data_IF_064069231862
#
_entry.id   IF_064069231862
#
_cell.length_a   1.000
_cell.length_b   1.000
_cell.length_c   1.000
_cell.angle_alpha   90.00
_cell.angle_beta   90.00
_cell.angle_gamma   90.00
#
_symmetry.space_group_name_H-M   'P 1'
#
loop_
_entity.id
_entity.type
_entity.pdbx_description
1 polymer ?
#
# COMPACT_ATOMS: atom_id res chain seq x y z
N UNK A 1 24.47 7.88 -79.32
CA UNK A 1 23.83 7.28 -80.14
C UNK A 1 23.82 5.84 -78.35
N UNK A 2 22.63 5.44 -78.12
CA UNK A 2 22.40 4.26 -77.30
C UNK A 2 21.95 5.23 -76.37
N UNK A 3 20.73 5.72 -75.55
CA UNK A 3 20.74 5.68 -73.95
C UNK A 3 20.49 3.97 -73.08
N UNK A 4 20.90 4.73 -72.14
CA UNK A 4 20.47 3.89 -70.88
C UNK A 4 19.04 4.11 -70.31
N UNK A 5 18.61 3.17 -70.02
CA UNK A 5 17.41 3.24 -69.35
C UNK A 5 16.87 3.25 -68.01
N UNK A 6 16.43 3.96 -67.59
CA UNK A 6 16.61 4.24 -65.92
C UNK A 6 15.52 3.14 -65.33
N UNK A 7 16.14 2.64 -64.83
CA UNK A 7 15.28 1.35 -63.95
C UNK A 7 14.79 2.31 -63.02
N UNK A 8 13.32 2.39 -62.41
CA UNK A 8 12.52 2.97 -61.57
C UNK A 8 12.49 1.83 -60.60
N UNK A 9 13.00 2.09 -59.74
CA UNK A 9 12.51 0.60 -57.94
C UNK A 9 11.54 1.51 -57.47
N UNK A 10 10.07 0.88 -57.72
CA UNK A 10 8.96 1.57 -56.85
C UNK A 10 9.63 1.49 -54.81
N UNK A 11 9.57 2.82 -54.72
CA UNK A 11 9.42 3.24 -53.02
C UNK A 11 8.48 2.35 -52.36
N UNK A 12 9.38 1.29 -51.67
CA UNK A 12 8.40 0.61 -50.47
C UNK A 12 7.71 1.35 -49.49
N UNK A 13 6.93 1.42 -49.28
CA UNK A 13 6.09 2.23 -48.40
C UNK A 13 6.24 1.13 -47.23
N UNK A 14 6.63 2.06 -46.06
CA UNK A 14 6.86 2.13 -44.77
C UNK A 14 5.62 1.98 -44.17
N UNK A 15 5.28 0.55 -43.86
CA UNK A 15 3.40 0.11 -43.05
C UNK A 15 4.02 0.34 -42.08
N UNK A 16 3.58 2.03 -41.52
CA UNK A 16 2.81 2.73 -40.53
C UNK A 16 2.43 0.97 -39.42
N UNK A 17 3.12 0.82 -38.71
CA UNK A 17 2.59 0.22 -37.60
C UNK A 17 1.46 1.09 -36.91
N UNK A 18 0.34 1.11 -37.04
CA UNK A 18 -0.37 1.11 -36.46
C UNK A 18 -0.46 0.12 -34.99
N UNK A 19 -0.96 1.09 -33.92
CA UNK A 19 -0.78 -0.14 -32.88
C UNK A 19 -2.62 -0.59 -32.46
N UNK A 20 -2.95 -1.65 -32.89
CA UNK A 20 -4.33 -1.94 -32.77
C UNK A 20 -4.64 -1.17 -31.40
N UNK A 21 -5.61 -0.49 -31.65
CA UNK A 21 -6.70 0.06 -30.48
C UNK A 21 -7.32 -0.99 -29.80
N UNK A 22 -7.37 -1.01 -28.13
CA UNK A 22 -7.92 -1.84 -27.58
C UNK A 22 -9.39 -1.94 -27.86
N UNK A 23 -9.73 -2.87 -29.12
CA UNK A 23 -11.38 -2.88 -29.40
C UNK A 23 -12.38 -3.82 -28.50
N UNK A 24 -11.62 -3.61 -27.37
CA UNK A 24 -12.72 -4.40 -26.45
C UNK A 24 -12.53 -3.39 -25.04
N UNK A 25 -12.34 -2.47 -24.96
CA UNK A 25 -12.89 -1.41 -23.84
C UNK A 25 -14.16 -1.09 -23.48
N UNK A 26 -15.05 -1.39 -23.92
CA UNK A 26 -16.24 -1.54 -23.74
C UNK A 26 -16.95 -2.81 -23.13
N UNK A 27 -16.15 -3.99 -23.26
CA UNK A 27 -16.55 -5.10 -21.90
C UNK A 27 -16.09 -5.41 -20.80
N UNK A 28 -15.13 -4.29 -20.54
CA UNK A 28 -14.54 -4.22 -19.07
C UNK A 28 -15.02 -2.86 -18.42
N UNK A 29 -15.69 -2.07 -18.98
CA UNK A 29 -15.88 -0.81 -18.45
C UNK A 29 -16.18 -0.37 -17.33
N UNK A 30 -15.60 0.18 -16.16
CA UNK A 30 -16.26 0.32 -14.50
C UNK A 30 -15.76 -0.88 -13.60
N UNK A 31 -14.70 -2.13 -14.35
CA UNK A 31 -14.64 -3.20 -13.54
C UNK A 31 -12.81 -2.96 -12.70
N UNK A 32 -12.47 -3.45 -12.36
CA UNK A 32 -10.63 -3.35 -11.58
C UNK A 32 -9.84 -3.95 -12.60
N UNK A 33 -10.93 -5.06 -13.59
CA UNK A 33 -9.72 -5.29 -14.74
C UNK A 33 -9.37 -3.82 -15.54
N UNK A 34 -10.52 -3.83 -15.91
CA UNK A 34 -10.29 -2.29 -16.76
C UNK A 34 -9.08 -1.47 -16.09
N UNK A 35 -9.44 -0.58 -14.74
CA UNK A 35 -8.59 -0.07 -14.53
C UNK A 35 -7.42 -0.32 -14.07
N UNK A 36 -6.95 -1.60 -13.51
CA UNK A 36 -5.68 -2.38 -14.01
C UNK A 36 -5.02 -2.01 -15.41
N UNK A 37 -5.74 -2.40 -16.14
CA UNK A 37 -4.82 -1.91 -17.70
C UNK A 37 -4.89 -0.47 -18.19
N UNK A 38 -5.70 0.71 -17.22
CA UNK A 38 -5.60 1.77 -17.26
C UNK A 38 -3.91 2.16 -16.91
N UNK A 39 -4.03 1.89 -15.49
CA UNK A 39 -2.87 1.84 -14.36
C UNK A 39 -1.91 1.84 -15.49
N UNK A 40 -1.78 0.32 -15.88
CA UNK A 40 -0.52 -0.33 -16.63
C UNK A 40 -0.33 0.22 -18.03
N UNK A 41 -1.00 1.02 -18.36
CA UNK A 41 -1.38 1.67 -19.98
C UNK A 41 -0.50 3.68 -19.53
N UNK A 42 -0.78 3.78 -18.26
CA UNK A 42 -0.33 5.15 -18.22
C UNK A 42 0.77 5.56 -17.40
N UNK A 43 1.42 4.11 -16.97
CA UNK A 43 3.43 3.70 -16.74
C UNK A 43 3.87 4.45 -17.98
N UNK A 44 4.88 5.40 -17.72
CA UNK A 44 5.76 5.66 -19.46
C UNK A 44 6.82 4.55 -19.64
N UNK A 45 6.89 4.53 -20.96
CA UNK A 45 7.89 3.58 -21.38
C UNK A 45 9.09 4.17 -21.22
N UNK A 46 9.79 3.40 -20.67
CA UNK A 46 11.31 3.68 -20.10
C UNK A 46 12.37 3.45 -21.28
N UNK A 47 12.04 2.67 -22.70
CA UNK A 47 12.14 2.15 -24.09
C UNK A 47 12.24 2.79 -24.76
N UNK A 48 13.44 3.17 -25.67
CA UNK A 48 13.46 4.25 -26.72
C UNK A 48 12.36 3.94 -27.33
N UNK A 49 11.57 4.68 -28.47
CA UNK A 49 10.92 4.12 -29.44
C UNK A 49 11.71 4.91 -30.78
N UNK A 50 11.38 4.25 -31.84
CA UNK A 50 12.25 3.97 -33.33
C UNK A 50 12.88 2.99 -33.74
N UNK A 51 13.87 2.19 -32.64
CA UNK A 51 14.59 1.21 -33.27
C UNK A 51 13.59 -0.27 -33.84
N UNK A 52 12.57 -0.44 -33.98
CA UNK A 52 11.48 -1.71 -34.50
C UNK A 52 12.34 -2.79 -33.16
N UNK A 53 12.74 -3.00 -32.19
CA UNK A 53 13.33 -3.66 -31.42
C UNK A 53 12.24 -3.77 -30.28
N UNK A 54 10.92 -3.19 -30.27
CA UNK A 54 10.19 -3.43 -28.96
C UNK A 54 9.37 -4.49 -29.46
N UNK A 55 8.97 -5.43 -29.10
CA UNK A 55 8.29 -6.98 -29.37
C UNK A 55 6.56 -6.35 -28.42
N UNK A 56 6.98 -6.83 -27.01
CA UNK A 56 6.46 -6.94 -26.22
C UNK A 56 6.23 -5.18 -25.69
N UNK A 57 4.67 -5.03 -25.42
CA UNK A 57 4.13 -3.71 -25.17
C UNK A 57 4.55 -3.68 -23.26
N UNK A 58 4.75 -2.42 -22.77
CA UNK A 58 5.00 -2.55 -21.34
C UNK A 58 3.54 -2.26 -20.25
N UNK A 59 2.78 -1.80 -21.03
CA UNK A 59 1.42 -2.25 -20.51
C UNK A 59 0.89 -3.86 -19.92
N UNK A 60 1.24 -4.54 -21.34
CA UNK A 60 0.99 -5.90 -21.67
C UNK A 60 1.61 -6.79 -20.14
N UNK A 61 3.44 -6.63 -20.25
CA UNK A 61 4.32 -6.53 -19.21
C UNK A 61 3.88 -6.68 -18.16
N UNK A 62 3.59 -5.44 -17.58
CA UNK A 62 2.55 -5.00 -16.25
C UNK A 62 1.56 -5.51 -15.40
N UNK A 63 1.25 -6.08 -16.86
CA UNK A 63 -0.33 -6.74 -16.53
C UNK A 63 -0.05 -8.28 -16.22
N UNK A 64 0.81 -8.75 -16.95
CA UNK A 64 1.20 -9.93 -16.92
C UNK A 64 1.98 -10.34 -15.43
N UNK A 65 2.73 -9.35 -14.90
CA UNK A 65 3.30 -9.51 -13.17
C UNK A 65 1.95 -9.17 -12.27
N UNK A 66 1.59 -7.98 -12.29
CA UNK A 66 0.06 -8.30 -11.50
C UNK A 66 -0.55 -9.38 -11.59
N UNK A 67 -1.25 -10.08 -12.71
CA UNK A 67 -1.90 -11.11 -12.36
C UNK A 67 -1.37 -12.12 -12.29
N UNK A 68 0.09 -12.36 -12.59
CA UNK A 68 0.61 -13.56 -12.22
C UNK A 68 1.25 -13.69 -10.59
N UNK A 69 1.19 -12.41 -9.89
CA UNK A 69 1.18 -12.33 -8.94
C UNK A 69 -0.38 -12.42 -8.02
N UNK A 70 -1.35 -12.00 -8.30
CA UNK A 70 -2.41 -11.93 -7.67
C UNK A 70 -2.83 -13.79 -7.86
N UNK A 71 -1.96 -14.68 -9.08
CA UNK A 71 -2.43 -15.98 -9.24
C UNK A 71 -1.89 -16.82 -8.52
N UNK A 72 -0.62 -16.21 -7.77
CA UNK A 72 0.39 -16.72 -6.87
C UNK A 72 1.78 -17.56 -7.54
N UNK A 73 2.08 -16.93 -8.36
CA UNK A 73 3.75 -17.05 -8.87
C UNK A 73 4.17 -16.11 -7.79
N UNK A 74 5.61 -16.87 -8.04
CA UNK A 74 6.42 -16.43 -7.11
C UNK A 74 7.73 -15.94 -7.69
N UNK A 75 8.22 -16.78 -8.77
CA UNK A 75 9.22 -16.22 -9.60
C UNK A 75 8.82 -15.89 -11.27
N UNK A 76 9.90 -15.25 -11.43
CA UNK A 76 9.74 -14.82 -13.16
C UNK A 76 9.36 -15.74 -13.89
N UNK A 77 10.09 -17.05 -13.80
CA UNK A 77 9.45 -18.43 -14.58
C UNK A 77 7.98 -19.00 -14.44
N UNK A 78 7.72 -18.78 -13.39
CA UNK A 78 6.03 -18.84 -13.09
C UNK A 78 5.62 -17.87 -13.36
N UNK A 79 5.76 -16.75 -13.40
CA UNK A 79 4.98 -15.46 -14.25
C UNK A 79 4.61 -15.97 -16.25
N UNK A 80 5.94 -16.40 -16.55
CA UNK A 80 6.56 -16.57 -17.80
C UNK A 80 5.58 -18.01 -18.11
N UNK A 81 5.32 -19.01 -17.52
CA UNK A 81 4.95 -20.12 -17.44
C UNK A 81 3.21 -20.19 -17.43
N UNK A 82 2.66 -18.91 -16.45
CA UNK A 82 1.50 -18.60 -16.22
C UNK A 82 0.51 -18.09 -17.40
N UNK A 83 1.66 -17.23 -17.96
CA UNK A 83 1.58 -16.54 -19.04
C UNK A 83 1.20 -17.10 -20.48
N UNK A 84 2.04 -18.36 -20.84
CA UNK A 84 2.44 -19.58 -21.93
C UNK A 84 1.18 -20.15 -21.61
N UNK A 85 0.89 -21.08 -20.31
CA UNK A 85 -0.22 -21.89 -20.45
C UNK A 85 -2.03 -20.90 -20.64
N UNK A 86 -1.44 -19.50 -20.35
CA UNK A 86 -2.71 -19.05 -20.46
C UNK A 86 -3.01 -18.09 -21.89
N UNK A 87 -2.10 -18.11 -22.72
CA UNK A 87 -2.19 -17.16 -23.73
C UNK A 87 -3.03 -16.92 -24.49
N UNK A 88 -3.79 -18.05 -25.38
CA UNK A 88 -5.02 -18.10 -26.11
C UNK A 88 -6.59 -17.11 -25.08
N UNK A 89 -5.71 -17.07 -23.90
CA UNK A 89 -7.09 -16.43 -22.79
C UNK A 89 -6.65 -15.12 -22.82
N UNK A 90 -5.78 -14.84 -22.27
CA UNK A 90 -4.56 -13.48 -22.74
C UNK A 90 -5.20 -12.64 -23.86
N UNK A 91 -5.07 -13.21 -24.80
CA UNK A 91 -5.48 -13.02 -26.53
C UNK A 91 -6.66 -12.43 -26.02
N UNK A 92 -8.02 -13.33 -25.71
CA UNK A 92 -9.30 -13.18 -25.81
C UNK A 92 -9.32 -11.84 -25.36
N UNK A 93 -8.84 -11.30 -24.20
CA UNK A 93 -9.05 -9.87 -23.67
C UNK A 93 -8.21 -8.82 -24.18
N UNK A 94 -7.65 -9.01 -25.26
CA UNK A 94 -6.85 -8.23 -26.11
C UNK A 94 -4.90 -8.13 -25.50
N UNK A 95 -4.87 -8.85 -24.71
CA UNK A 95 -3.36 -8.87 -24.09
C UNK A 95 -2.61 -10.17 -24.58
N UNK A 96 -1.00 -9.59 -24.28
CA UNK A 96 -0.10 -10.39 -25.01
C UNK A 96 -0.36 -11.01 -26.40
N UNK A 97 -0.75 -10.16 -27.35
CA UNK A 97 -0.76 -10.22 -28.63
C UNK A 97 0.34 -10.52 -29.31
N UNK A 98 1.49 -10.27 -28.77
CA UNK A 98 3.26 -10.35 -29.28
C UNK A 98 3.38 -11.56 -28.68
N UNK A 99 2.44 -12.52 -27.80
CA UNK A 99 3.01 -13.57 -27.30
C UNK A 99 4.02 -13.48 -25.58
N UNK A 100 3.73 -14.07 -24.78
CA UNK A 100 4.66 -13.96 -23.52
C UNK A 100 6.20 -13.23 -23.47
N UNK A 101 6.54 -12.85 -23.05
CA UNK A 101 8.33 -12.03 -22.94
C UNK A 101 9.10 -13.07 -22.32
N UNK A 102 10.24 -13.40 -22.62
CA UNK A 102 11.39 -14.36 -21.97
C UNK A 102 11.64 -13.64 -20.73
N UNK A 103 12.43 -14.61 -19.82
CA UNK A 103 12.25 -13.98 -18.37
C UNK A 103 13.37 -12.96 -18.52
N UNK A 104 14.62 -12.86 -19.31
CA UNK A 104 15.49 -11.51 -19.50
C UNK A 104 15.39 -10.63 -20.03
N UNK A 105 13.89 -10.36 -21.05
CA UNK A 105 12.90 -9.42 -21.14
C UNK A 105 12.27 -8.87 -19.94
N UNK A 106 11.19 -10.16 -19.16
CA UNK A 106 10.70 -9.51 -18.17
C UNK A 106 11.70 -8.78 -16.79
N UNK A 107 12.72 -9.53 -16.58
CA UNK A 107 14.13 -8.51 -15.64
C UNK A 107 14.03 -7.19 -16.36
N UNK A 108 14.38 -7.03 -17.27
CA UNK A 108 14.67 -5.76 -17.74
C UNK A 108 13.20 -4.76 -17.90
N UNK A 109 12.47 -5.04 -17.93
CA UNK A 109 11.52 -4.12 -17.83
C UNK A 109 11.05 -4.14 -16.35
N UNK A 110 11.47 -4.92 -15.49
CA UNK A 110 11.35 -4.76 -13.15
C UNK A 110 12.33 -3.72 -13.60
N UNK A 111 13.60 -4.01 -13.87
CA UNK A 111 14.38 -2.35 -13.79
C UNK A 111 14.60 -1.59 -14.30
N UNK A 112 14.12 -1.51 -15.52
CA UNK A 112 13.82 0.05 -16.39
C UNK A 112 12.47 0.62 -15.77
N UNK A 113 11.77 0.22 -15.60
CA UNK A 113 10.24 0.86 -15.37
C UNK A 113 10.60 1.95 -14.13
N UNK A 114 10.28 3.36 -14.46
CA UNK A 114 10.70 4.39 -13.70
C UNK A 114 9.89 3.90 -12.33
N UNK A 115 10.57 4.05 -11.15
CA UNK A 115 10.01 3.45 -9.80
C UNK A 115 8.83 4.81 -9.20
N UNK A 116 9.47 6.08 -9.74
CA UNK A 116 8.60 7.46 -9.09
C UNK A 116 7.51 7.64 -9.64
N UNK A 117 7.58 7.39 -10.96
CA UNK A 117 6.32 7.35 -12.25
C UNK A 117 5.46 5.80 -11.73
N UNK A 118 5.94 4.67 -11.70
CA UNK A 118 5.01 4.10 -10.78
C UNK A 118 4.24 4.37 -9.88
N UNK A 119 4.81 4.84 -8.66
CA UNK A 119 4.31 4.99 -7.42
C UNK A 119 3.07 6.05 -7.66
N UNK A 120 3.67 7.13 -8.41
CA UNK A 120 2.76 8.47 -8.52
C UNK A 120 1.23 7.71 -9.29
N UNK A 121 1.60 6.84 -10.01
CA UNK A 121 0.25 6.17 -10.95
C UNK A 121 -0.40 5.55 -10.37
N UNK A 122 0.06 4.77 -9.39
CA UNK A 122 -0.48 3.99 -8.00
C UNK A 122 -1.12 4.54 -7.21
N UNK A 123 -0.63 5.49 -6.39
CA UNK A 123 -1.35 6.94 -6.07
C UNK A 123 -2.42 7.35 -6.68
N UNK A 124 -2.64 7.73 -8.14
CA UNK A 124 -3.94 8.01 -8.52
C UNK A 124 -5.01 6.80 -8.83
N UNK A 125 -4.45 5.50 -9.10
CA UNK A 125 -5.17 4.55 -9.10
C UNK A 125 -5.73 4.60 -7.21
N UNK A 126 -4.92 4.31 -6.56
CA UNK A 126 -5.73 4.76 -4.89
C UNK A 126 -6.49 5.69 -4.43
N UNK A 127 -6.10 6.55 -4.86
CA UNK A 127 -7.20 7.84 -5.16
C UNK A 127 -8.49 7.96 -5.20
N UNK A 128 -8.71 7.22 -6.80
CA UNK A 128 -10.03 6.96 -7.51
C UNK A 128 -10.88 6.33 -6.85
N UNK A 129 -10.01 4.93 -6.09
CA UNK A 129 -10.70 4.03 -5.34
C UNK A 129 -11.29 4.21 -3.82
N UNK A 130 -10.26 5.27 -3.35
CA UNK A 130 -10.22 5.75 -1.98
C UNK A 130 -11.47 6.26 -1.86
N UNK A 131 -11.75 7.17 -2.92
CA UNK A 131 -13.02 8.28 -3.08
C UNK A 131 -14.19 7.95 -3.38
N UNK A 132 -14.14 6.25 -4.09
CA UNK A 132 -15.59 5.57 -4.21
C UNK A 132 -16.07 4.72 -2.98
N UNK A 133 -14.76 4.51 -2.08
CA UNK A 133 -15.33 3.43 -1.39
C UNK A 133 -15.48 4.25 0.55
N UNK A 134 -14.75 5.31 0.46
CA UNK A 134 -14.75 6.31 1.59
C UNK A 134 -16.59 6.57 2.12
N UNK A 135 -16.89 6.48 2.75
CA UNK A 135 -18.28 7.12 3.51
C UNK A 135 -18.12 8.05 4.12
N UNK A 136 -19.12 8.86 3.25
CA UNK A 136 -19.87 10.11 3.75
C UNK A 136 -19.54 10.44 5.54
N UNK A 137 -19.00 11.12 6.08
CA UNK A 137 -19.12 11.54 7.62
C UNK A 137 -18.41 10.95 8.23
N UNK A 138 -17.50 10.06 7.41
CA UNK A 138 -16.55 8.79 8.24
C UNK A 138 -15.34 9.77 8.54
N UNK A 139 -14.91 9.22 9.91
CA UNK A 139 -13.54 10.19 10.28
C UNK A 139 -12.67 9.42 9.65
N UNK A 140 -12.16 9.78 8.94
CA UNK A 140 -10.63 9.34 7.94
C UNK A 140 -9.62 9.30 8.63
N UNK A 141 -8.83 7.95 9.20
CA UNK A 141 -7.80 7.43 9.53
C UNK A 141 -6.67 7.10 8.40
N UNK A 142 -5.51 7.37 8.51
CA UNK A 142 -4.30 7.34 7.17
C UNK A 142 -3.14 6.89 8.37
N UNK A 143 -2.76 5.56 8.56
CA UNK A 143 -1.64 4.54 9.20
C UNK A 143 -0.82 4.81 8.37
N UNK A 144 0.65 4.98 8.88
CA UNK A 144 1.39 5.65 8.32
C UNK A 144 2.48 4.90 9.01
N UNK A 145 3.35 3.54 8.34
CA UNK A 145 4.27 2.57 8.89
C UNK A 145 5.08 2.61 7.50
N UNK A 146 6.71 2.34 8.17
CA UNK A 146 8.08 1.80 7.26
C UNK A 146 7.80 0.34 7.16
N UNK A 147 8.43 -0.42 6.27
CA UNK A 147 8.43 -2.12 5.92
C UNK A 147 9.57 -1.55 5.25
N UNK A 148 10.82 -2.79 5.76
CA UNK A 148 11.96 -3.15 5.19
C UNK A 148 11.72 -4.19 3.85
N UNK A 149 12.46 -4.22 2.56
CA UNK A 149 12.45 -4.79 1.51
C UNK A 149 13.42 -6.10 1.98
N UNK A 150 12.92 -6.96 2.75
CA UNK A 150 14.25 -8.23 2.98
C UNK A 150 14.38 -9.09 2.15
N UNK A 151 13.57 -9.41 0.72
CA UNK A 151 14.08 -9.56 -0.27
C UNK A 151 15.31 -8.96 -1.20
N UNK A 152 15.38 -7.76 -1.02
CA UNK A 152 16.51 -7.23 -1.55
C UNK A 152 17.59 -6.53 -0.45
N UNK A 153 19.21 -6.90 -0.51
CA UNK A 153 20.41 -6.52 -0.23
C UNK A 153 20.99 -5.88 -1.12
N UNK A 154 21.16 -4.47 -0.41
CA UNK A 154 21.85 -3.12 -1.21
C UNK A 154 23.53 -3.22 -1.08
N UNK A 155 24.03 -2.89 -1.98
CA UNK A 155 25.96 -2.98 -1.71
C UNK A 155 26.50 -3.02 -0.49
N UNK A 156 25.33 -1.73 0.34
CA UNK A 156 25.76 -1.29 1.51
C UNK A 156 25.45 -2.04 2.84
N UNK A 157 24.74 -3.39 2.38
CA UNK A 157 24.36 -4.48 3.38
C UNK A 157 22.91 -4.37 3.81
N UNK A 158 22.46 -3.22 3.28
CA UNK A 158 20.85 -3.15 3.60
C UNK A 158 20.29 -3.05 3.39
N UNK A 159 18.68 -3.40 3.67
CA UNK A 159 17.61 -3.74 2.68
C UNK A 159 16.99 -2.01 2.66
N UNK A 160 16.30 -2.16 1.12
CA UNK A 160 15.39 -0.31 1.41
C UNK A 160 14.34 -0.51 2.19
N UNK A 161 13.99 0.71 2.62
CA UNK A 161 12.72 1.30 3.61
C UNK A 161 11.85 1.69 2.70
N UNK A 162 10.28 1.13 2.67
CA UNK A 162 9.60 1.88 1.86
C UNK A 162 8.55 2.37 3.15
N UNK A 163 8.33 3.58 3.25
CA UNK A 163 7.37 4.20 4.18
C UNK A 163 5.84 4.11 3.41
N UNK A 164 4.52 3.84 3.93
CA UNK A 164 3.55 3.72 3.24
C UNK A 164 2.24 4.29 4.66
N UNK A 165 1.59 5.34 3.46
CA UNK A 165 0.33 5.85 3.64
C UNK A 165 -0.81 4.58 3.81
N UNK A 166 -1.73 4.42 4.79
CA UNK A 166 -2.74 3.39 3.87
C UNK A 166 -3.82 3.31 5.24
N UNK A 167 -5.15 3.67 4.33
CA UNK A 167 -6.47 3.85 5.09
C UNK A 167 -7.32 2.33 5.15
N UNK A 168 -7.12 2.68 7.02
CA UNK A 168 -8.10 0.98 7.37
C UNK A 168 -9.43 1.21 6.78
N UNK A 169 -9.81 2.65 6.44
CA UNK A 169 -11.62 2.60 6.19
C UNK A 169 -12.02 1.90 4.58
N UNK A 170 -10.79 2.11 3.78
CA UNK A 170 -10.98 1.40 2.59
C UNK A 170 -10.34 0.05 2.03
N UNK A 171 -9.19 -0.15 3.41
CA UNK A 171 -7.97 -1.38 2.75
C UNK A 171 -7.28 -0.92 1.78
N UNK A 172 -6.94 0.24 1.38
CA UNK A 172 -5.69 0.78 0.16
C UNK A 172 -4.73 1.44 1.03
N UNK A 173 -3.87 1.21 -0.06
CA UNK A 173 -2.51 2.22 0.21
C UNK A 173 -2.69 3.33 -0.73
N UNK A 174 -2.60 4.67 0.31
CA UNK A 174 -3.00 5.91 -0.42
C UNK A 174 -1.87 5.96 -1.53
N UNK A 175 -0.13 6.49 -0.71
CA UNK A 175 0.47 6.28 -1.03
C UNK A 175 1.95 5.83 -0.46
N UNK A 176 2.77 5.87 -1.29
CA UNK A 176 4.49 5.28 -0.86
C UNK A 176 5.88 6.54 -1.21
N UNK A 177 6.32 6.39 0.19
CA UNK A 177 7.89 6.95 -0.19
C UNK A 177 9.05 6.22 0.49
N UNK A 178 9.95 6.07 -0.64
CA UNK A 178 11.37 5.89 -0.05
C UNK A 178 11.89 6.23 0.50
N UNK A 179 12.59 5.49 1.76
CA UNK A 179 14.13 5.83 2.53
C UNK A 179 14.59 5.69 1.53
N UNK A 180 15.83 7.12 1.58
CA UNK A 180 16.84 6.91 0.36
C UNK A 180 18.26 6.08 1.39
N UNK A 181 18.13 6.10 2.30
CA UNK A 181 19.18 5.59 3.38
C UNK A 181 18.82 4.37 4.76
N UNK A 182 19.33 3.93 5.21
CA UNK A 182 18.84 3.35 6.62
C UNK A 182 18.48 4.47 7.82
N UNK A 183 17.84 4.29 8.34
CA UNK A 183 17.16 6.09 9.33
C UNK A 183 16.50 6.14 8.78
N UNK A 184 16.45 6.70 7.93
CA UNK A 184 15.43 7.88 7.14
C UNK A 184 14.40 7.64 7.06
N UNK A 185 13.26 7.14 7.73
CA UNK A 185 11.97 6.99 7.88
C UNK A 185 11.36 8.55 8.05
N UNK A 186 11.84 9.27 9.34
CA UNK A 186 12.04 10.42 9.72
C UNK A 186 11.77 11.57 8.57
N UNK A 187 12.42 11.24 7.69
CA UNK A 187 12.83 12.30 6.70
C UNK A 187 11.60 11.88 5.04
N UNK A 188 11.50 10.73 5.44
CA UNK A 188 10.63 10.30 4.65
C UNK A 188 8.94 10.21 4.61
N UNK A 189 8.68 10.48 5.84
CA UNK A 189 6.85 10.91 6.28
C UNK A 189 6.71 11.90 5.75
N UNK A 190 7.70 13.00 6.39
CA UNK A 190 7.27 14.63 5.80
C UNK A 190 6.98 14.67 4.13
N UNK A 191 7.83 14.24 3.77
CA UNK A 191 7.57 13.96 2.14
C UNK A 191 6.58 13.09 1.83
N UNK A 192 6.38 11.80 2.01
CA UNK A 192 5.58 10.97 1.88
C UNK A 192 3.15 11.62 2.33
N UNK A 193 3.64 12.49 3.30
CA UNK A 193 2.32 13.61 3.87
C UNK A 193 2.47 14.77 2.79
N UNK A 194 3.37 15.50 2.48
CA UNK A 194 3.28 16.35 1.07
C UNK A 194 2.52 15.58 0.02
N UNK A 195 2.75 14.74 -0.20
CA UNK A 195 2.33 14.33 -1.44
C UNK A 195 0.23 13.64 -1.39
N UNK A 196 -0.23 13.96 -0.34
CA UNK A 196 -1.72 13.67 0.46
C UNK A 196 -2.41 14.53 0.51
N UNK A 197 -3.77 14.72 0.00
CA UNK A 197 -4.37 15.76 0.99
C UNK A 197 -5.12 15.24 2.44
N UNK A 198 -4.63 15.60 3.17
CA UNK A 198 -4.79 15.35 4.87
C UNK A 198 -5.48 16.34 5.61
N UNK A 199 -6.37 17.37 4.97
CA UNK A 199 -6.98 18.30 5.36
C UNK A 199 -8.75 17.48 5.86
N UNK A 200 -8.62 17.49 7.65
CA UNK A 200 -9.59 16.92 8.15
C UNK A 200 -9.50 15.44 8.49
N UNK A 201 -8.04 14.70 8.36
CA UNK A 201 -8.07 13.49 8.73
C UNK A 201 -6.56 13.32 9.46
N UNK A 202 -7.24 11.97 10.35
CA UNK A 202 -5.91 11.82 11.28
C UNK A 202 -4.77 11.13 10.74
N UNK A 203 -3.58 11.10 11.03
CA UNK A 203 -2.41 10.73 10.90
C UNK A 203 -2.18 9.95 11.81
N UNK A 204 -1.80 8.50 11.92
CA UNK A 204 -1.20 7.28 13.05
C UNK A 204 0.00 6.79 12.43
N UNK A 205 0.72 7.34 13.27
CA UNK A 205 2.37 6.39 13.22
C UNK A 205 2.59 5.88 14.51
N UNK A 206 3.96 5.48 14.13
CA UNK A 206 5.15 4.50 15.27
C UNK A 206 5.44 5.48 15.96
N UNK A 207 5.93 5.79 17.38
CA UNK A 207 6.77 6.56 18.04
C UNK A 207 7.90 7.45 17.62
N UNK A 208 8.52 6.97 16.30
CA UNK A 208 9.66 7.58 16.03
C UNK A 208 9.27 8.40 15.21
N UNK A 209 7.53 8.77 14.59
CA UNK A 209 7.04 9.58 13.79
C UNK A 209 6.77 10.76 14.99
N UNK A 210 7.20 10.95 16.12
CA UNK A 210 6.76 11.78 17.16
C UNK A 210 7.90 12.66 16.77
N UNK A 211 8.29 13.77 16.11
CA UNK A 211 9.32 14.59 15.64
C UNK A 211 8.46 16.03 15.36
N UNK A 212 8.98 16.85 15.94
CA UNK A 212 8.21 18.38 15.49
C UNK A 212 8.23 18.77 14.05
N UNK A 213 8.57 18.17 12.93
CA UNK A 213 8.98 18.66 12.06
C UNK A 213 7.40 17.72 10.94
N UNK A 214 7.82 16.51 12.07
CA UNK A 214 6.18 15.80 11.13
C UNK A 214 5.17 16.64 11.64
N UNK A 215 5.01 16.76 13.08
CA UNK A 215 3.47 17.41 13.62
C UNK A 215 3.20 18.52 13.02
N UNK A 216 4.50 19.45 12.86
CA UNK A 216 4.31 20.82 12.01
C UNK A 216 3.51 20.24 10.54
N UNK A 217 4.16 19.49 10.01
CA UNK A 217 4.05 19.42 8.17
C UNK A 217 2.32 18.56 8.58
N UNK A 218 1.69 17.85 8.87
CA UNK A 218 0.59 17.52 9.22
C UNK A 218 -0.16 18.84 9.76
N UNK A 219 0.16 19.30 11.04
CA UNK A 219 -0.88 20.56 11.76
C UNK A 219 -1.07 21.64 10.06
N UNK A 220 -0.17 22.15 9.57
CA UNK A 220 0.29 23.03 8.49
C UNK A 220 -1.31 22.14 7.04
N UNK A 221 -1.03 21.23 6.85
CA UNK A 221 -1.86 21.08 6.16
C UNK A 221 -3.51 20.82 6.68
N UNK A 222 -3.87 20.86 8.07
CA UNK A 222 -4.95 20.85 8.70
C UNK A 222 -5.42 19.39 8.63
N UNK A 223 -4.53 18.59 8.90
CA UNK A 223 -4.40 17.06 9.48
C UNK A 223 -4.32 17.01 11.03
N UNK A 224 -4.75 16.05 11.38
CA UNK A 224 -5.03 15.86 13.21
C UNK A 224 -3.79 14.64 13.15
N UNK A 225 -3.27 14.43 14.17
CA UNK A 225 -2.67 12.93 14.76
C UNK A 225 -2.71 12.48 15.58
N UNK A 226 -2.02 11.07 16.27
CA UNK A 226 -2.20 10.45 16.78
C UNK A 226 -0.96 9.88 16.75
N UNK A 227 -0.02 9.48 17.57
CA UNK A 227 1.62 8.84 17.60
C UNK A 227 1.38 8.89 18.87
N UNK A 228 2.43 7.30 19.05
CA UNK A 228 2.60 6.67 20.26
C UNK A 228 3.91 7.02 20.94
N UNK A 229 4.47 7.39 21.76
CA UNK A 229 5.15 7.98 22.69
C UNK A 229 6.08 7.27 23.85
N UNK A 230 7.18 6.96 22.93
CA UNK A 230 8.67 6.05 23.78
C UNK A 230 9.55 6.95 24.04
N UNK A 231 10.56 6.53 24.51
CA UNK A 231 11.81 6.57 24.85
C UNK A 231 12.76 8.06 23.65
N UNK A 232 12.41 7.68 22.69
CA UNK A 232 13.26 8.65 22.08
C UNK A 232 12.70 9.95 22.13
N UNK A 233 11.65 10.62 22.88
CA UNK A 233 11.15 11.30 23.27
C UNK A 233 11.00 11.88 24.57
N UNK A 234 12.41 11.25 25.43
CA UNK A 234 12.31 10.75 27.07
C UNK A 234 11.88 12.02 27.76
N UNK A 235 12.02 13.35 27.43
CA UNK A 235 11.71 14.71 28.55
C UNK A 235 10.02 14.45 28.36
N UNK A 236 9.44 14.67 27.14
CA UNK A 236 7.92 14.34 27.26
C UNK A 236 7.61 12.96 27.75
N UNK A 237 8.29 12.03 27.50
CA UNK A 237 7.30 10.85 28.49
C UNK A 237 7.53 10.86 29.97
N UNK A 238 8.79 10.75 30.40
CA UNK A 238 8.55 10.74 31.86
C UNK A 238 8.01 11.98 32.73
N UNK A 239 7.39 13.32 31.76
CA UNK A 239 6.98 14.91 32.34
C UNK A 239 5.72 14.09 32.32
N UNK A 240 4.98 13.18 30.85
CA UNK A 240 3.61 12.92 31.18
C UNK A 240 3.14 11.52 32.19
N UNK A 241 4.48 10.78 32.42
CA UNK A 241 4.04 9.35 32.91
C UNK A 241 4.40 10.14 34.48
N UNK A 242 5.22 10.75 35.11
CA UNK A 242 5.17 11.59 36.46
C UNK A 242 3.73 12.56 36.90
N UNK A 243 3.20 13.22 35.68
CA UNK A 243 1.64 13.85 36.47
C UNK A 243 0.71 12.87 35.97
N UNK A 244 0.55 11.64 35.53
CA UNK A 244 -0.10 10.66 35.32
C UNK A 244 -0.26 9.89 36.72
N UNK A 245 0.39 9.90 37.39
CA UNK A 245 0.46 9.26 38.98
C UNK A 245 -0.66 9.74 39.90
N UNK A 246 -0.76 11.51 39.30
CA UNK A 246 -1.94 12.44 40.64
C UNK A 246 -3.21 12.54 39.77
N UNK A 247 -2.70 12.43 38.20
CA UNK A 247 -4.17 12.82 37.80
C UNK A 247 -5.42 12.22 37.63
N UNK A 248 -6.57 12.48 37.32
CA UNK A 248 -7.64 11.77 36.91
C UNK A 248 -8.34 11.58 35.52
N UNK A 249 -8.01 10.29 34.84
CA UNK A 249 -9.14 10.95 33.49
C UNK A 249 -10.18 12.11 33.15
N UNK A 250 -10.05 12.15 31.94
CA UNK A 250 -11.63 13.37 31.84
C UNK A 250 -12.43 11.84 31.34
N UNK A 251 -11.52 11.18 30.60
CA UNK A 251 -12.59 9.80 29.87
C UNK A 251 -12.12 8.46 30.21
N UNK A 252 -13.08 7.79 30.81
CA UNK A 252 -12.14 6.07 30.90
C UNK A 252 -13.27 5.15 29.98
N UNK A 253 -12.89 4.09 29.47
CA UNK A 253 -13.89 3.27 28.95
C UNK A 253 -12.95 1.92 28.66
N UNK A 254 -13.67 0.82 28.25
CA UNK A 254 -13.14 -0.42 28.30
C UNK A 254 -13.55 -1.28 27.86
N UNK A 255 -12.90 -2.00 26.55
CA UNK A 255 -13.49 -2.76 25.41
C UNK A 255 -12.81 -4.13 25.84
N UNK A 256 -13.66 -4.90 25.39
CA UNK A 256 -13.79 -6.14 25.55
C UNK A 256 -14.25 -7.30 26.98
N UNK A 257 -14.67 -8.48 27.36
CA UNK A 257 -13.05 -9.30 27.03
C UNK A 257 -13.87 -8.95 25.64
N UNK A 258 -12.81 -9.23 24.73
CA UNK A 258 -12.48 -10.14 23.38
C UNK A 258 -12.04 -11.56 23.34
N UNK A 259 -12.70 -12.29 23.03
CA UNK A 259 -11.99 -13.56 22.40
C UNK A 259 -11.45 -13.88 20.86
N UNK A 260 -10.13 -14.01 21.08
CA UNK A 260 -9.25 -14.64 19.65
C UNK A 260 -8.09 -14.92 19.83
N UNK A 261 -7.83 -15.95 18.78
CA UNK A 261 -6.35 -16.54 18.73
C UNK A 261 -6.15 -17.06 20.19
N UNK A 262 -6.84 -17.77 20.88
CA UNK A 262 -6.28 -18.37 22.03
C UNK A 262 -6.09 -17.92 23.77
N UNK A 263 -6.85 -16.31 23.07
CA UNK A 263 -6.81 -15.16 24.08
C UNK A 263 -7.90 -14.79 24.54
N UNK A 264 -7.99 -13.84 25.85
CA UNK A 264 -8.77 -13.03 26.28
C UNK A 264 -8.16 -11.81 26.10
N UNK A 265 -8.86 -10.76 26.02
CA UNK A 265 -8.00 -9.97 25.64
C UNK A 265 -9.09 -8.87 26.04
N UNK A 266 -8.54 -7.59 27.16
CA UNK A 266 -9.39 -6.54 27.65
C UNK A 266 -8.95 -5.30 27.80
N UNK A 267 -8.97 -3.97 27.10
CA UNK A 267 -8.56 -3.19 26.48
C UNK A 267 -9.03 -1.65 27.35
N UNK A 268 -8.41 -1.31 27.94
CA UNK A 268 -8.93 0.11 28.30
C UNK A 268 -8.01 1.28 28.20
N UNK A 269 -9.15 2.49 27.74
CA UNK A 269 -8.20 3.71 27.72
C UNK A 269 -8.68 4.59 28.58
N UNK A 270 -7.87 5.84 29.24
CA UNK A 270 -7.66 6.60 29.83
C UNK A 270 -7.22 7.45 28.98
N UNK A 271 -8.51 8.67 28.93
CA UNK A 271 -7.49 9.92 28.45
C UNK A 271 -7.79 11.32 29.28
N UNK A 272 -7.01 12.03 29.09
CA UNK A 272 -6.50 13.23 29.74
C UNK A 272 -6.28 14.04 29.19
N UNK A 273 -6.55 15.82 29.44
CA UNK A 273 -6.14 16.74 29.17
C UNK A 273 -4.65 17.20 29.18
N UNK A 274 -3.97 17.10 27.66
CA UNK A 274 -2.50 17.22 28.06
C UNK A 274 -2.40 18.53 28.27
N UNK A 275 -2.91 19.59 28.48
CA UNK A 275 -2.86 21.05 27.94
C UNK A 275 -1.64 21.82 29.59
N UNK A 276 -1.53 21.03 30.98
CA UNK A 276 -1.47 21.42 31.93
C UNK A 276 0.11 19.84 32.20
N UNK A 277 0.10 18.72 30.98
CA UNK A 277 0.98 17.41 30.90
C UNK A 277 1.96 18.05 30.07
N UNK A 278 2.01 18.73 29.24
CA UNK A 278 2.70 19.06 28.26
C UNK A 278 3.66 20.32 28.66
N UNK A 279 4.78 19.95 28.66
CA UNK A 279 6.02 21.24 28.66
C UNK A 279 5.81 21.61 27.19
N UNK A 280 6.15 23.33 26.96
CA UNK A 280 6.54 23.47 25.58
C UNK A 280 5.33 23.26 24.28
N UNK A 281 3.60 23.21 24.85
CA UNK A 281 3.08 22.45 24.21
C UNK A 281 3.13 23.44 22.41
N UNK A 282 3.36 24.35 22.92
CA UNK A 282 3.32 25.37 21.16
C UNK A 282 4.38 25.31 20.58
N UNK A 283 5.64 24.41 21.29
CA UNK A 283 6.62 22.98 20.32
C UNK A 283 5.75 22.11 19.40
N UNK A 284 4.82 21.40 20.12
CA UNK A 284 4.20 20.20 19.72
C UNK A 284 2.76 20.50 18.74
N UNK A 285 2.34 21.66 18.35
CA UNK A 285 1.09 22.27 17.86
C UNK A 285 0.00 22.64 18.45
N UNK A 286 0.36 22.60 19.64
CA UNK A 286 -0.84 23.59 20.71
C UNK A 286 -1.77 22.56 21.51
N UNK A 287 -2.72 22.20 21.52
CA UNK A 287 -3.67 21.67 22.22
C UNK A 287 -3.42 20.21 21.94
N UNK A 288 -3.15 19.37 22.88
CA UNK A 288 -3.08 18.14 22.92
C UNK A 288 -4.04 16.98 24.12
N UNK A 289 -3.61 16.08 23.82
CA UNK A 289 -4.32 15.13 24.26
C UNK A 289 -4.27 13.83 24.83
N UNK A 290 -3.38 13.49 25.73
CA UNK A 290 -3.14 12.08 26.17
C UNK A 290 -3.95 10.86 26.10
N UNK A 291 -3.52 9.73 25.81
CA UNK A 291 -4.22 8.63 25.84
C UNK A 291 -3.61 7.70 26.91
N UNK A 292 -3.65 6.91 27.29
CA UNK A 292 -2.95 5.78 28.30
C UNK A 292 -4.05 4.79 27.55
N UNK A 293 -3.38 3.66 27.03
CA UNK A 293 -4.03 2.15 26.57
C UNK A 293 -3.18 1.22 27.53
N UNK A 294 -3.97 0.51 27.84
CA UNK A 294 -3.40 -0.69 28.46
C UNK A 294 -3.98 -2.31 28.30
N UNK A 295 -3.71 -2.79 27.46
CA UNK A 295 -3.74 -4.28 27.25
C UNK A 295 -3.82 -5.29 27.93
N UNK A 296 -4.76 -6.11 28.46
CA UNK A 296 -5.18 -7.01 29.66
C UNK A 296 -5.30 -8.30 28.90
N UNK A 297 -4.14 -9.37 28.49
CA UNK A 297 -4.47 -10.53 27.83
C UNK A 297 -3.88 -11.63 28.80
N UNK A 298 -5.47 -12.38 28.66
CA UNK A 298 -5.18 -13.67 29.21
C UNK A 298 -4.88 -15.10 27.87
N UNK A 299 -4.27 -15.71 28.12
CA UNK A 299 -3.95 -16.93 27.24
C UNK A 299 -4.60 -18.08 27.55
N UNK A 300 -5.88 -18.40 26.79
CA UNK A 300 -6.59 -19.49 27.27
C UNK A 300 -5.92 -20.91 27.83
N UNK A 301 -4.73 -21.21 27.03
CA UNK A 301 -4.40 -22.21 26.95
C UNK A 301 -3.07 -22.82 28.30
N UNK A 302 -2.63 -21.68 28.92
CA UNK A 302 -1.85 -21.63 29.55
C UNK A 302 -2.23 -20.85 31.32
N UNK A 303 -4.05 -20.11 30.79
CA UNK A 303 -3.40 -18.92 31.80
C UNK A 303 -2.61 -17.91 32.20
N UNK A 304 -1.73 -17.77 31.28
CA UNK A 304 -0.99 -16.79 31.59
C UNK A 304 -1.54 -15.42 31.07
N UNK A 305 -1.51 -14.76 32.20
CA UNK A 305 -1.53 -12.99 32.20
C UNK A 305 -0.59 -11.91 31.63
N UNK A 306 -0.90 -11.35 30.66
CA UNK A 306 -0.03 -10.08 30.50
C UNK A 306 -0.23 -8.73 30.57
N UNK A 307 -0.22 -7.25 30.82
CA UNK A 307 -0.68 -6.51 30.91
C UNK A 307 0.59 -5.76 30.48
N UNK A 308 0.21 -4.65 29.35
CA UNK A 308 0.71 -3.69 28.46
C UNK A 308 0.48 -2.43 28.18
N UNK A 309 1.55 -1.58 28.90
CA UNK A 309 0.77 -0.30 28.77
C UNK A 309 1.61 0.61 27.70
N UNK A 310 0.69 1.62 27.10
CA UNK A 310 1.75 2.60 26.00
C UNK A 310 0.58 3.91 26.39
N UNK A 311 1.18 5.06 25.74
CA UNK A 311 0.95 6.37 26.02
C UNK A 311 1.28 6.57 24.44
N UNK A 312 0.39 7.41 24.16
CA UNK A 312 -0.57 7.82 23.05
C UNK A 312 -0.30 9.59 23.08
N UNK A 313 -0.06 10.12 21.90
CA UNK A 313 0.01 12.36 21.86
C UNK A 313 -0.96 12.31 20.77
N UNK A 314 -2.06 12.80 21.07
CA UNK A 314 -2.87 13.53 19.67
C UNK A 314 -2.97 14.93 19.84
N UNK A 315 -3.46 15.53 18.30
CA UNK A 315 -3.90 17.20 18.50
C UNK A 315 -5.51 16.91 18.69
N UNK A 316 -6.46 15.80 18.39
CA UNK A 316 -7.54 15.63 18.75
C UNK A 316 -8.27 16.01 20.28
N UNK A 317 -9.22 16.47 20.67
CA UNK A 317 -9.82 17.15 21.62
C UNK A 317 -10.11 15.55 22.19
N UNK A 318 -10.01 15.86 23.63
CA UNK A 318 -10.51 15.17 24.83
C UNK A 318 -11.68 14.10 24.57
N UNK A 319 -12.77 15.15 23.70
CA UNK A 319 -14.26 14.92 23.80
C UNK A 319 -14.23 14.17 22.72
N UNK A 320 -13.39 13.90 21.89
CA UNK A 320 -13.40 13.19 20.75
C UNK A 320 -14.05 12.00 20.69
N UNK A 321 -15.39 11.29 20.02
CA UNK A 321 -15.70 9.99 20.30
C UNK A 321 -14.93 8.81 19.93
N UNK A 322 -14.28 8.05 21.06
CA UNK A 322 -13.78 6.43 20.69
C UNK A 322 -12.43 6.48 20.41
N UNK A 323 -11.69 7.39 21.08
CA UNK A 323 -10.00 7.60 21.03
C UNK A 323 -9.17 6.13 20.41
N UNK A 324 -9.88 5.56 21.21
CA UNK A 324 -8.82 4.01 21.49
C UNK A 324 -9.33 3.61 20.37
N UNK A 325 -10.31 3.46 19.53
CA UNK A 325 -10.60 3.07 18.00
C UNK A 325 -9.39 3.12 17.05
N UNK A 326 -9.23 4.40 17.53
CA UNK A 326 -8.17 5.34 16.45
C UNK A 326 -6.98 4.38 16.68
N UNK A 327 -6.37 3.96 17.63
CA UNK A 327 -5.31 3.42 18.50
C UNK A 327 -5.32 2.17 17.81
N UNK A 328 -6.26 1.28 17.65
CA UNK A 328 -6.56 0.24 17.14
C UNK A 328 -6.54 -0.17 15.71
N UNK A 329 -7.13 0.84 14.87
CA UNK A 329 -6.59 0.99 13.28
C UNK A 329 -5.56 1.41 12.84
N UNK A 330 -4.32 1.93 14.00
CA UNK A 330 -3.39 1.62 13.77
C UNK A 330 -2.37 0.45 13.18
N UNK A 331 -2.78 -0.83 14.15
CA UNK A 331 -2.00 -1.71 13.55
C UNK A 331 -2.72 -2.20 12.55
N UNK A 332 -3.60 -1.82 11.96
CA UNK A 332 -3.99 -2.55 10.49
C UNK A 332 -2.98 -2.45 9.22
N UNK A 333 -2.21 -1.40 9.81
CA UNK A 333 -1.11 -1.30 8.53
C UNK A 333 -0.06 -2.24 8.69
N UNK A 334 0.37 -2.81 10.13
CA UNK A 334 1.07 -3.79 10.09
C UNK A 334 0.39 -5.32 9.83
N UNK A 335 -1.08 -5.39 10.00
CA UNK A 335 -1.72 -6.41 9.01
C UNK A 335 -1.60 -6.61 7.75
N UNK A 336 -1.29 -5.28 6.82
CA UNK A 336 -1.07 -5.04 5.71
C UNK A 336 0.11 -5.93 5.53
N UNK A 337 1.34 -5.59 6.44
CA UNK A 337 2.54 -5.46 5.43
C UNK A 337 2.21 -7.20 5.85
N UNK A 338 1.84 -7.83 7.28
CA UNK A 338 1.99 -8.96 7.12
C UNK A 338 1.08 -9.76 5.53
N UNK A 339 -0.39 -9.69 5.60
CA UNK A 339 -0.72 -9.60 3.91
C UNK A 339 0.83 -9.85 3.02
N UNK A 340 1.50 -8.48 2.73
CA UNK A 340 2.22 -8.72 2.12
C UNK A 340 3.70 -9.76 1.80
N UNK A 341 3.69 -10.37 3.09
CA UNK A 341 4.95 -10.80 3.28
C UNK A 341 4.12 -12.58 3.18
N UNK A 342 3.63 -12.82 3.87
CA UNK A 342 2.63 -14.09 4.07
C UNK A 342 2.02 -14.76 3.07
N UNK A 343 1.18 -13.89 2.33
CA UNK A 343 0.63 -14.15 0.89
C UNK A 343 0.90 -13.80 -0.06
N UNK A 344 1.69 -12.74 -0.42
CA UNK A 344 2.18 -12.47 -1.40
C UNK A 344 3.72 -12.79 -1.46
N UNK A 345 4.46 -13.05 -0.45
CA UNK A 345 5.58 -13.65 -0.05
C UNK A 345 6.58 -12.79 -0.81
N UNK A 346 6.18 -11.51 -0.68
CA UNK A 346 7.23 -9.81 -0.95
C UNK A 346 8.93 -10.97 -0.41
N UNK A 347 8.99 -10.72 1.07
CA UNK A 347 10.77 -11.00 1.28
C UNK A 347 10.77 -12.21 0.74
N UNK A 348 10.20 -13.37 0.07
CA UNK A 348 11.03 -14.49 -0.23
C UNK A 348 11.67 -14.34 -1.84
N UNK A 349 11.03 -13.17 -2.45
CA UNK A 349 11.02 -12.80 -3.81
C UNK A 349 12.50 -11.61 -3.65
N UNK A 350 13.72 -12.51 -4.26
CA UNK A 350 14.58 -11.26 -4.48
C UNK A 350 14.92 -10.80 -5.40
N UNK A 351 15.46 -9.14 -5.21
CA UNK A 351 15.88 -8.41 -5.99
C UNK A 351 17.47 -7.86 -5.91
N UNK A 352 18.15 -7.34 -7.00
CA UNK A 352 19.34 -6.83 -6.80
C UNK A 352 19.52 -5.27 -6.75
N UNK A 353 18.40 -4.72 -7.23
CA UNK A 353 18.34 -3.79 -7.34
C UNK A 353 17.20 -2.60 -6.18
N UNK A 354 17.36 -1.64 -5.72
CA UNK A 354 16.42 -1.01 -4.80
C UNK A 354 15.07 -0.79 -6.34
N UNK A 355 15.59 -0.17 -7.04
CA UNK A 355 14.48 0.38 -8.62
C UNK A 355 13.68 -0.81 -8.56
N UNK A 356 13.91 -1.87 -8.36
CA UNK A 356 13.37 -3.56 -8.87
C UNK A 356 12.26 -3.91 -7.78
N UNK A 357 12.78 -3.72 -6.35
CA UNK A 357 12.67 -3.71 -5.32
C UNK A 357 11.29 -2.72 -5.05
N UNK A 358 11.01 -1.74 -5.51
CA UNK A 358 10.33 -0.87 -5.17
C UNK A 358 9.11 -0.79 -5.91
N UNK A 359 9.09 -1.11 -7.50
CA UNK A 359 8.42 -1.23 -8.49
C UNK A 359 7.55 -3.30 -7.96
N UNK A 360 8.30 -3.80 -7.63
CA UNK A 360 7.66 -5.16 -6.68
C UNK A 360 6.66 -4.63 -5.91
N UNK A 361 6.96 -4.00 -4.65
CA UNK A 361 6.52 -3.61 -3.93
C UNK A 361 5.20 -2.95 -4.22
N UNK A 362 5.06 -1.76 -5.20
CA UNK A 362 3.78 -1.49 -5.78
C UNK A 362 3.25 -1.84 -6.51
N UNK A 363 3.47 -3.01 -6.87
CA UNK A 363 2.67 -4.02 -7.86
C UNK A 363 1.65 -5.13 -6.44
N UNK A 364 2.49 -5.22 -5.62
CA UNK A 364 1.84 -6.30 -4.58
C UNK A 364 0.80 -5.04 -4.10
N UNK A 365 1.11 -3.85 -3.39
CA UNK A 365 0.27 -3.13 -3.00
C UNK A 365 -1.13 -2.67 -3.72
N UNK A 366 -0.54 -2.40 -4.84
CA UNK A 366 -2.05 -2.40 -5.94
C UNK A 366 -2.76 -3.69 -5.36
N UNK A 367 -2.17 -4.98 -5.85
CA UNK A 367 -2.70 -6.08 -5.81
C UNK A 367 -3.45 -6.43 -4.74
N UNK A 368 -2.78 -5.72 -3.32
CA UNK A 368 -3.35 -6.17 -2.07
C UNK A 368 -4.85 -5.26 -1.73
N UNK A 369 -4.48 -3.78 -2.62
CA UNK A 369 -5.74 -3.10 -2.35
C UNK A 369 -6.54 -3.56 -3.06
N UNK A 370 -6.10 -4.38 -4.48
CA UNK A 370 -7.56 -5.44 -5.37
C UNK A 370 -8.58 -5.94 -4.72
N UNK A 371 -7.22 -6.78 -3.55
CA UNK A 371 -8.50 -7.49 -2.93
C UNK A 371 -9.14 -6.75 -1.73
N UNK A 372 -8.61 -5.94 -1.25
CA UNK A 372 -9.44 -5.42 -0.35
C UNK A 372 -11.07 -4.22 -0.79
N UNK A 373 -10.76 -4.06 -2.28
CA UNK A 373 -11.72 -2.83 -2.91
C UNK A 373 -12.53 -4.13 -3.24
N UNK A 374 -12.44 -5.39 -3.78
CA UNK A 374 -13.24 -6.44 -4.20
C UNK A 374 -14.02 -7.02 -2.92
N UNK A 375 -13.64 -7.20 -1.83
CA UNK A 375 -14.16 -7.60 -0.38
C UNK A 375 -15.03 -6.39 0.18
N UNK A 376 -15.07 -5.24 -0.19
CA UNK A 376 -15.71 -4.18 0.04
C UNK A 376 -16.95 -3.79 -0.87
N UNK A 377 -16.92 -4.22 -2.53
CA UNK A 377 -17.65 -4.53 -3.09
C UNK A 377 -18.81 -5.12 -3.17
N UNK A 378 -18.33 -5.94 -2.47
CA UNK A 378 -19.74 -7.39 -1.96
C UNK A 378 -20.51 -7.08 -1.41
N UNK A 379 -21.91 -7.36 -1.76
CA UNK A 379 -22.99 -7.44 -0.96
C UNK A 379 -23.68 -8.51 -0.35
N UNK A 380 -22.65 -9.88 -0.16
CA UNK A 380 -23.03 -10.97 0.27
C UNK A 380 -21.83 -11.06 1.51
N UNK A 381 -22.13 -10.43 3.28
CA UNK A 381 -21.41 -10.86 4.26
C UNK A 381 -20.36 -11.46 4.34
N UNK A 382 -21.22 -12.57 3.96
CA UNK A 382 -19.83 -14.38 3.70
C UNK A 382 -18.38 -13.59 2.91
N UNK A 383 -18.97 -12.95 1.77
CA UNK A 383 -17.47 -12.31 0.97
C UNK A 383 -16.69 -11.43 1.68
N UNK A 384 -17.56 -10.46 1.92
CA UNK A 384 -17.07 -9.60 2.71
C UNK A 384 -15.63 -9.85 3.55
N UNK A 385 -15.85 -11.24 4.65
CA UNK A 385 -15.37 -11.94 5.45
C UNK A 385 -13.87 -13.00 5.18
N UNK A 386 -14.09 -12.98 3.84
CA UNK A 386 -12.98 -14.19 3.32
C UNK A 386 -11.54 -13.08 3.32
N UNK A 387 -10.50 -14.17 4.08
CA UNK A 387 -9.37 -13.89 4.34
C UNK A 387 -8.80 -13.92 2.62
N UNK A 388 -7.53 -12.99 2.31
CA UNK A 388 -6.74 -12.71 1.32
C UNK A 388 -6.24 -14.19 0.96
N UNK A 389 -5.45 -14.84 1.93
CA UNK A 389 -5.43 -16.49 1.10
C UNK A 389 -6.42 -17.20 0.67
N UNK A 390 -7.77 -17.02 1.43
CA UNK A 390 -8.84 -18.35 0.69
C UNK A 390 -9.26 -17.18 -0.60
N UNK A 391 -9.32 -15.90 -0.90
CA UNK A 391 -9.61 -15.29 -2.02
C UNK A 391 -8.47 -15.64 -3.31
N UNK A 392 -6.70 -15.47 -2.83
CA UNK A 392 -5.89 -16.02 -3.73
C UNK A 392 -6.31 -18.14 -3.69
N UNK A 393 -6.53 -18.70 -2.81
CA UNK A 393 -6.50 -19.87 -3.40
C UNK A 393 -7.94 -20.33 -4.10
N UNK A 394 -9.34 -19.33 -4.22
CA UNK A 394 -10.41 -19.28 -5.00
C UNK A 394 -10.06 -19.10 -6.55
N UNK A 395 -9.22 -17.76 -6.82
CA UNK A 395 -8.77 -17.08 -8.25
C UNK A 395 -7.45 -17.99 -8.95
N UNK A 396 -6.32 -18.59 -7.40
CA UNK A 396 -5.54 -19.27 -8.85
C UNK A 396 -5.55 -20.58 -9.34
N UNK A 397 -7.43 -21.14 -8.90
CA UNK A 397 -7.94 -22.38 -9.18
C UNK A 397 -7.79 -22.10 -10.94
N UNK A 398 -8.27 -21.55 -11.35
CA UNK A 398 -8.31 -20.80 -13.17
C UNK A 398 -8.08 -19.72 -13.37
N UNK A 399 -7.42 -19.20 -14.91
CA UNK A 399 -7.32 -18.01 -14.91
C UNK A 399 -8.76 -17.31 -15.47
N UNK A 400 -9.91 -18.07 -15.47
CA UNK A 400 -11.28 -17.75 -15.44
C UNK A 400 -11.71 -16.91 -14.36
N UNK A 401 -11.85 -17.68 -13.35
CA UNK A 401 -11.93 -17.53 -11.75
C UNK A 401 -11.14 -16.04 -11.53
N UNK A 402 -9.77 -16.00 -11.84
CA UNK A 402 -8.98 -14.63 -12.06
C UNK A 402 -9.64 -13.13 -12.03
N UNK A 403 -9.94 -13.64 -13.53
CA UNK A 403 -10.81 -12.62 -14.58
C UNK A 403 -11.88 -12.40 -14.30
N UNK A 404 -12.71 -13.20 -13.66
CA UNK A 404 -14.06 -13.36 -13.34
C UNK A 404 -14.08 -12.32 -11.75
N UNK A 405 -13.08 -12.19 -10.97
CA UNK A 405 -12.92 -11.41 -9.88
C UNK A 405 -12.41 -10.44 -10.41
N UNK A 406 -11.53 -10.25 -11.32
CA UNK A 406 -11.41 -8.62 -11.50
C UNK A 406 -12.69 -8.02 -12.65
N UNK A 407 -13.64 -8.77 -13.07
CA UNK A 407 -14.05 -8.21 -14.11
C UNK A 407 -15.61 -7.92 -13.52
N UNK A 408 -15.25 -7.76 -12.29
CA UNK A 408 -16.47 -7.57 -11.06
C UNK A 408 -16.87 -5.69 -10.61
N UNK A 409 -17.86 -4.94 -11.10
CA UNK A 409 -18.34 -3.55 -10.93
C UNK A 409 -18.29 -3.53 -9.35
#
# INVERSE_FOLDING_TARGET
MKSLDQVNHPAGACASHRTPKLQNKSRFQGSILNELMEFASSVPDFRRSGKGNIRHRLDDSIMLLMLGRAYGCVGRADIIEFGRHNLNKFRKIGMLLNGVPSEPTLCRIEHGIDEIAMADRMQAFAQAYHNKLLKDNEMEIICVDGKAERGTVLENGCNPDIVSAYSPSTGITLATESCQEKSNEIKAVPRLIAKMDVTGKIITADAMAMQKDIIDCIRKKGGDFLIELKANQRALLYGIEDRLKTRTPVHLYTDGPELGHGRIETRTYRIYDGLDMIADKQKWGGNMTVVEYVSDVVNKSTGKRSIEKRLYVTSLPTYTPRLGDIVRKHWSIESMHWGLDVNLLQDKIKRRTSKAARNLDTIHRIIYSVFSIWRRLRKKKADRRKGMAEIMRHISASFTKLINFLCQK
#
